data_IF_532395358082
#
_entry.id   IF_532395358082
#
_cell.length_a   1.000
_cell.length_b   1.000
_cell.length_c   1.000
_cell.angle_alpha   90.00
_cell.angle_beta   90.00
_cell.angle_gamma   90.00
#
_symmetry.space_group_name_H-M   'P 1'
#
loop_
_entity.id
_entity.type
_entity.pdbx_description
1 polymer ?
#
# COMPACT_ATOMS: atom_id res chain seq x y z
N UNK A 1 -19.83 -1.32 20.81
CA UNK A 1 -19.38 -1.43 19.65
C UNK A 1 -17.85 -0.64 19.27
N UNK A 2 -17.00 -1.74 18.96
CA UNK A 2 -15.76 -1.15 18.94
C UNK A 2 -15.35 -0.01 17.35
N UNK A 3 -15.38 1.49 17.75
CA UNK A 3 -15.14 1.93 16.40
C UNK A 3 -13.74 2.05 16.22
N UNK A 4 -13.65 1.27 14.96
CA UNK A 4 -12.56 1.59 14.62
C UNK A 4 -11.81 2.45 13.08
N UNK A 5 -10.46 2.86 13.42
CA UNK A 5 -10.24 4.33 12.37
C UNK A 5 -9.25 4.00 11.69
N UNK A 6 -9.30 4.01 10.37
CA UNK A 6 -7.94 3.86 9.85
C UNK A 6 -6.77 5.28 10.17
N UNK A 7 -5.76 4.32 10.45
CA UNK A 7 -4.23 4.85 10.80
C UNK A 7 -3.25 5.27 9.96
N UNK A 8 -2.96 6.46 10.04
CA UNK A 8 -1.47 6.67 9.00
C UNK A 8 -0.40 6.22 9.35
N UNK A 9 -0.04 4.94 8.55
CA UNK A 9 0.75 3.99 8.88
C UNK A 9 2.29 4.66 8.96
N UNK A 10 2.53 6.44 7.54
CA UNK A 10 3.89 6.86 7.75
C UNK A 10 4.14 7.63 8.88
N UNK A 11 2.97 8.37 9.33
CA UNK A 11 3.14 9.36 10.29
C UNK A 11 3.73 8.02 11.67
N UNK A 12 3.12 7.28 11.87
CA UNK A 12 3.30 6.24 12.67
C UNK A 12 4.96 5.89 12.85
N UNK A 13 5.26 5.23 11.00
CA UNK A 13 6.45 5.09 11.08
C UNK A 13 7.86 6.18 11.42
N UNK A 14 7.45 6.97 10.99
CA UNK A 14 8.16 8.29 11.27
C UNK A 14 8.50 8.94 12.83
N UNK A 15 7.28 8.51 13.44
CA UNK A 15 7.88 8.71 15.15
C UNK A 15 7.71 7.87 15.47
N UNK A 16 7.99 6.20 15.12
CA UNK A 16 8.72 5.61 15.38
C UNK A 16 9.95 5.45 14.97
N UNK A 17 10.57 5.98 13.80
CA UNK A 17 11.88 5.96 13.57
C UNK A 17 12.74 7.60 14.10
N UNK A 18 12.05 8.41 14.85
CA UNK A 18 12.45 9.42 15.60
C UNK A 18 12.72 8.80 17.00
N UNK A 19 11.89 8.72 17.71
CA UNK A 19 12.19 7.55 19.00
C UNK A 19 13.11 6.72 18.42
N UNK A 20 13.68 6.31 17.07
CA UNK A 20 14.79 5.39 17.81
C UNK A 20 14.53 3.89 17.87
N UNK A 21 13.34 3.67 17.61
CA UNK A 21 12.71 2.56 18.02
C UNK A 21 12.36 1.38 16.68
N UNK A 22 12.73 0.11 17.50
CA UNK A 22 12.40 -0.92 16.54
C UNK A 22 10.64 -1.26 16.04
N UNK A 23 10.13 -1.98 15.63
CA UNK A 23 8.51 -2.51 15.23
C UNK A 23 8.37 -3.20 17.00
N UNK A 24 9.93 -3.96 17.49
CA UNK A 24 9.70 -4.75 18.58
C UNK A 24 10.16 -3.65 19.40
N UNK A 25 10.95 -2.88 19.80
CA UNK A 25 11.01 -1.93 20.81
C UNK A 25 9.43 -1.07 21.26
N UNK A 26 9.17 -0.49 20.00
CA UNK A 26 7.87 0.27 20.14
C UNK A 26 7.04 -1.07 21.02
N UNK A 27 6.25 -2.13 20.66
CA UNK A 27 5.63 -2.90 21.32
C UNK A 27 6.16 -2.85 22.97
N UNK A 28 7.99 -3.22 23.45
CA UNK A 28 8.31 -2.95 24.51
C UNK A 28 8.28 -1.68 25.23
N UNK A 29 8.34 -0.71 24.48
CA UNK A 29 7.57 0.57 25.09
C UNK A 29 6.22 0.66 25.54
N UNK A 30 6.11 0.55 24.87
CA UNK A 30 4.31 0.74 25.00
C UNK A 30 3.77 -0.57 26.48
N UNK A 31 4.39 -1.19 26.34
CA UNK A 31 4.02 -2.30 27.28
C UNK A 31 4.69 -1.59 28.53
N UNK A 32 5.66 -1.30 28.94
CA UNK A 32 6.24 -0.08 30.18
C UNK A 32 5.13 0.61 30.86
N UNK A 33 4.48 1.54 29.55
CA UNK A 33 3.76 2.33 29.90
C UNK A 33 2.41 1.99 30.57
N UNK A 34 1.94 1.53 31.77
CA UNK A 34 0.51 1.30 32.38
C UNK A 34 -0.80 1.76 31.53
N UNK A 35 -1.31 0.56 30.94
CA UNK A 35 -2.42 1.05 30.22
C UNK A 35 -2.22 1.22 28.69
N UNK A 36 -1.12 1.12 28.40
CA UNK A 36 -0.90 1.59 26.78
C UNK A 36 -0.03 0.13 25.94
N UNK A 37 -0.47 -0.80 26.45
CA UNK A 37 0.06 -2.29 25.79
C UNK A 37 -0.49 -2.50 24.82
N UNK A 38 0.33 -2.48 23.47
CA UNK A 38 -0.08 -2.52 22.39
C UNK A 38 0.82 -3.60 21.61
N UNK A 39 0.54 -5.06 21.18
CA UNK A 39 0.98 -5.71 20.53
C UNK A 39 2.18 -5.44 19.52
N UNK A 40 2.88 -6.12 18.82
CA UNK A 40 3.82 -6.59 18.06
C UNK A 40 2.64 -6.51 16.10
N UNK A 41 1.94 -7.40 16.51
CA UNK A 41 0.89 -7.65 15.37
C UNK A 41 -0.15 -6.33 15.24
N UNK A 42 -0.25 -5.75 16.35
CA UNK A 42 -1.07 -4.34 15.97
C UNK A 42 -0.25 -3.31 15.44
N UNK A 43 1.13 -3.74 15.88
CA UNK A 43 2.04 -2.53 15.60
C UNK A 43 2.17 -2.41 13.55
N UNK A 44 2.51 -3.90 13.27
CA UNK A 44 2.78 -4.26 12.52
C UNK A 44 1.39 -4.10 11.08
N UNK A 45 0.46 -4.17 12.05
CA UNK A 45 -1.35 -3.96 11.41
C UNK A 45 -1.29 -2.24 10.58
N UNK A 46 -0.54 -1.58 12.13
CA UNK A 46 -0.82 0.03 11.91
C UNK A 46 0.06 0.27 10.89
N UNK A 47 1.25 -0.35 10.66
CA UNK A 47 2.26 0.17 10.19
C UNK A 47 2.32 0.06 8.58
N UNK A 48 1.25 -0.90 8.01
CA UNK A 48 0.79 -1.28 6.80
C UNK A 48 -0.67 -1.05 6.72
N UNK A 49 -1.02 0.74 7.33
CA UNK A 49 -2.15 0.91 6.90
C UNK A 49 -4.09 0.99 7.10
N UNK A 50 -3.72 -0.63 8.22
CA UNK A 50 -5.03 -1.26 8.58
C UNK A 50 -5.68 -0.81 9.47
N UNK A 51 -7.06 -0.89 9.58
CA UNK A 51 -7.79 -0.17 10.47
C UNK A 51 -7.90 -0.77 11.99
N UNK A 52 -7.46 0.11 12.63
CA UNK A 52 -7.65 -0.16 14.26
C UNK A 52 -8.70 0.21 15.12
N UNK A 53 -8.91 -0.36 16.20
CA UNK A 53 -10.24 0.20 17.13
C UNK A 53 -9.16 1.50 17.49
N UNK A 54 -9.90 2.34 17.60
CA UNK A 54 -10.05 3.69 18.10
C UNK A 54 -8.91 4.07 19.59
N UNK A 55 -9.63 3.02 20.05
CA UNK A 55 -8.75 2.88 21.83
C UNK A 55 -7.11 2.28 21.39
N UNK A 56 -6.89 1.82 20.71
CA UNK A 56 -5.37 1.18 20.44
C UNK A 56 -4.23 2.45 19.69
N UNK A 57 -5.91 3.43 18.69
CA UNK A 57 -5.00 4.44 18.37
C UNK A 57 -4.93 5.89 19.48
N UNK A 58 -5.78 5.71 20.31
CA UNK A 58 -5.61 6.44 21.39
C UNK A 58 -3.75 6.68 22.18
N UNK A 59 -4.02 5.17 22.37
CA UNK A 59 -2.63 4.53 23.10
C UNK A 59 -1.62 4.80 22.33
N UNK A 60 -1.37 4.64 21.01
CA UNK A 60 -0.26 4.89 20.25
C UNK A 60 0.07 6.38 20.23
N UNK A 61 -1.03 7.02 19.80
CA UNK A 61 -1.61 8.91 20.49
C UNK A 61 -0.64 9.64 21.60
N UNK A 62 -1.11 8.60 22.88
CA UNK A 62 -1.05 8.98 23.91
C UNK A 62 0.87 8.62 23.82
N UNK A 63 1.19 7.12 23.84
CA UNK A 63 2.84 6.71 23.35
C UNK A 63 3.71 8.22 23.29
N UNK A 64 3.12 8.61 21.44
CA UNK A 64 3.56 9.71 21.00
C UNK A 64 3.69 11.40 21.32
N UNK A 65 3.05 11.35 22.54
CA UNK A 65 2.47 12.31 22.96
C UNK A 65 1.96 13.27 21.46
N UNK A 66 0.62 12.75 20.55
CA UNK A 66 0.63 13.20 19.61
C UNK A 66 -1.21 13.18 19.57
N UNK A 67 -1.69 14.00 18.72
CA UNK A 67 -3.49 14.08 18.48
C UNK A 67 -3.99 12.83 18.33
N UNK A 68 -5.18 12.34 18.66
CA UNK A 68 -5.44 11.06 18.22
C UNK A 68 -5.58 11.32 16.17
N UNK A 69 -6.23 12.43 15.99
CA UNK A 69 -6.53 13.04 14.66
C UNK A 69 -5.36 13.22 13.97
N UNK A 70 -4.09 13.70 14.61
CA UNK A 70 -2.70 13.33 13.90
C UNK A 70 -2.55 12.02 13.43
N UNK A 71 -2.80 10.64 13.96
CA UNK A 71 -2.89 9.89 13.40
C UNK A 71 -3.75 9.28 12.97
N UNK A 72 -4.72 9.01 12.78
CA UNK A 72 -5.41 8.86 11.46
C UNK A 72 -5.92 9.75 10.54
N UNK A 73 -6.26 8.37 9.58
CA UNK A 73 -6.77 9.51 8.27
C UNK A 73 -8.50 9.82 8.30
N UNK A 74 -8.70 11.31 8.41
CA UNK A 74 -9.85 11.91 8.34
C UNK A 74 -10.68 11.57 6.85
N UNK A 75 -11.58 10.91 6.76
CA UNK A 75 -12.00 10.63 5.57
C UNK A 75 -13.54 11.39 5.35
N UNK A 76 -13.17 12.92 5.72
CA UNK A 76 -14.90 14.08 6.04
C UNK A 76 -14.10 15.09 6.22
N UNK A 77 -13.48 16.01 4.73
CA UNK A 77 -13.73 17.23 4.34
C UNK A 77 -14.35 17.13 2.75
N UNK A 78 -15.27 17.32 2.56
CA UNK A 78 -15.70 17.74 0.99
C UNK A 78 -15.28 19.28 0.99
N UNK A 79 -15.34 19.66 -0.36
CA UNK A 79 -14.05 20.95 -0.99
C UNK A 79 -14.28 22.22 -0.35
N UNK A 80 -13.22 22.62 0.47
CA UNK A 80 -13.13 23.37 0.31
C UNK A 80 -11.45 23.83 -0.12
N UNK A 81 -11.45 25.35 -1.40
CA UNK A 81 -10.31 25.43 -2.01
C UNK A 81 -8.99 24.92 -1.14
N UNK A 82 -7.87 23.62 -2.02
CA UNK A 82 -6.85 23.68 -2.12
C UNK A 82 -5.87 24.20 -2.03
N UNK A 83 -5.00 24.35 -1.32
CA UNK A 83 -3.45 25.07 -1.51
C UNK A 83 -3.02 24.33 -2.12
N UNK A 84 -2.86 24.77 -3.47
CA UNK A 84 -2.26 23.84 -4.61
C UNK A 84 -0.87 23.32 -3.78
N UNK A 85 -0.60 22.64 -2.96
CA UNK A 85 0.32 21.90 -3.23
C UNK A 85 1.08 21.59 -4.31
N UNK A 86 2.38 22.41 -4.95
CA UNK A 86 2.91 22.08 -6.00
C UNK A 86 2.58 20.33 -6.43
N UNK A 87 1.73 20.34 -7.64
CA UNK A 87 1.63 18.65 -8.54
C UNK A 87 3.18 18.48 -8.17
N UNK A 88 3.04 17.65 -7.21
CA UNK A 88 4.74 17.13 -7.45
C UNK A 88 4.60 16.27 -8.97
N UNK A 89 5.84 16.11 -9.85
CA UNK A 89 6.19 15.51 -10.78
C UNK A 89 5.00 14.38 -11.15
N UNK A 90 4.71 13.87 -11.84
CA UNK A 90 4.04 12.51 -11.95
C UNK A 90 4.93 11.56 -12.16
N UNK A 91 4.95 10.89 -10.79
CA UNK A 91 6.24 10.06 -10.77
C UNK A 91 6.02 8.34 -11.51
N UNK A 92 7.06 7.88 -12.75
CA UNK A 92 6.80 6.61 -13.25
C UNK A 92 7.00 5.68 -12.08
N UNK A 93 5.84 4.73 -11.91
CA UNK A 93 6.39 3.40 -11.19
C UNK A 93 5.75 2.53 -11.97
N UNK A 94 5.75 1.07 -11.12
CA UNK A 94 5.10 -0.11 -11.57
C UNK A 94 4.63 -0.49 -11.38
N UNK A 95 2.98 -0.75 -11.50
CA UNK A 95 2.03 -1.03 -11.11
C UNK A 95 1.43 -2.86 -11.14
N UNK A 96 1.26 -3.34 -10.20
CA UNK A 96 1.30 -4.45 -10.37
C UNK A 96 -0.39 -4.93 -10.07
N UNK A 97 -0.73 -4.65 -10.88
CA UNK A 97 -2.85 -4.98 -10.97
C UNK A 97 -2.91 -6.84 -10.75
N UNK A 98 -3.34 -7.35 -9.94
CA UNK A 98 -3.73 -8.83 -9.46
C UNK A 98 -4.93 -9.18 -9.46
N UNK A 99 -5.80 -10.20 -9.73
CA UNK A 99 -7.02 -10.32 -9.76
C UNK A 99 -7.45 -11.91 -9.60
N UNK A 100 -8.12 -12.29 -8.11
CA UNK A 100 -7.76 -14.20 -8.11
C UNK A 100 -9.79 -14.03 -7.57
N UNK A 101 -10.23 -15.15 -7.44
CA UNK A 101 -11.33 -15.33 -7.04
C UNK A 101 -11.51 -15.63 -5.66
N UNK A 102 -10.20 -16.79 -5.71
CA UNK A 102 -9.77 -17.12 -4.34
C UNK A 102 -9.25 -15.60 -3.24
N UNK A 103 -9.74 -15.75 -2.32
CA UNK A 103 -9.03 -14.86 -1.10
C UNK A 103 -7.99 -15.24 -0.30
N UNK A 104 -7.31 -16.33 -0.34
CA UNK A 104 -6.37 -16.82 0.68
C UNK A 104 -4.99 -16.41 -0.66
N UNK A 105 -5.38 -16.59 -1.99
CA UNK A 105 -4.40 -16.05 -3.20
C UNK A 105 -4.21 -14.66 -2.81
N UNK A 106 -4.91 -13.80 -3.00
CA UNK A 106 -4.74 -12.81 -2.96
C UNK A 106 -4.02 -12.04 -1.56
N UNK A 107 -3.90 -12.54 -0.84
CA UNK A 107 -3.64 -12.68 1.10
C UNK A 107 -1.79 -13.36 0.68
N UNK A 108 -1.88 -14.34 0.09
CA UNK A 108 -0.41 -14.60 -0.30
C UNK A 108 0.28 -13.21 -1.30
N UNK A 109 -0.50 -13.13 -2.09
CA UNK A 109 0.46 -12.25 -3.48
C UNK A 109 0.74 -11.00 -2.59
N UNK A 110 -0.40 -10.53 -1.64
CA UNK A 110 0.07 -9.46 -0.96
C UNK A 110 1.08 -9.32 0.38
N UNK A 111 1.16 -10.35 0.51
CA UNK A 111 2.51 -10.65 1.63
C UNK A 111 3.61 -10.69 0.84
N UNK A 112 3.90 -11.24 -0.27
CA UNK A 112 5.27 -11.59 -0.84
C UNK A 112 5.19 -10.38 -1.43
N UNK A 113 4.70 -9.77 -2.13
CA UNK A 113 4.17 -8.38 -2.82
C UNK A 113 4.85 -7.12 -2.33
N UNK A 114 4.60 -7.15 -0.66
CA UNK A 114 4.47 -6.43 0.55
C UNK A 114 6.61 -6.50 0.34
N UNK A 115 7.13 -6.79 0.47
CA UNK A 115 8.43 -7.27 0.77
C UNK A 115 9.23 -6.49 -0.55
N UNK A 116 8.58 -6.13 -1.67
CA UNK A 116 8.91 -4.85 -2.27
C UNK A 116 8.84 -3.67 -2.16
N UNK A 117 8.04 -3.74 -1.08
CA UNK A 117 8.18 -1.52 -0.58
C UNK A 117 7.38 -1.16 -1.29
N UNK A 118 5.90 -1.69 -1.79
CA UNK A 118 5.31 -1.04 -2.72
C UNK A 118 4.66 0.71 -2.05
N UNK A 119 4.92 1.92 -3.06
CA UNK A 119 4.45 3.51 -2.60
C UNK A 119 2.61 3.24 -2.39
N UNK A 120 2.17 2.21 -3.25
CA UNK A 120 0.75 2.11 -2.80
C UNK A 120 0.55 0.98 -2.71
N UNK A 121 -0.89 0.27 -1.96
CA UNK A 121 -1.61 -0.26 -1.77
C UNK A 121 -3.15 -0.32 -1.53
N UNK A 122 -3.72 -1.27 -2.37
CA UNK A 122 -4.69 -1.10 -2.57
C UNK A 122 -5.99 -2.41 -2.97
N UNK A 123 -6.64 -2.68 -2.31
CA UNK A 123 -7.05 -4.12 -1.97
C UNK A 123 -8.80 -4.06 -2.16
N UNK A 124 -9.13 -4.70 -2.60
CA UNK A 124 -10.63 -5.22 -2.73
C UNK A 124 -11.23 -6.34 -2.67
N UNK A 125 -12.31 -7.10 -3.19
CA UNK A 125 -13.31 -8.01 -2.58
C UNK A 125 -12.08 -9.57 -3.51
N UNK A 126 -11.71 -8.65 -4.64
CA UNK A 126 -10.71 -9.81 -5.70
C UNK A 126 -10.36 -9.43 -6.81
N UNK A 127 -9.59 -8.48 -6.09
CA UNK A 127 -8.52 -7.08 -7.21
C UNK A 127 -7.42 -6.67 -5.92
N UNK A 128 -6.27 -6.69 -6.35
CA UNK A 128 -4.89 -6.01 -5.75
C UNK A 128 -4.59 -5.44 -6.73
N UNK A 129 -4.00 -4.09 -6.08
CA UNK A 129 -3.77 -3.06 -6.91
C UNK A 129 -2.53 -2.59 -6.40
N UNK A 130 -0.93 -2.83 -6.36
CA UNK A 130 0.21 -2.19 -5.85
C UNK A 130 0.93 -1.39 -6.83
N UNK A 131 1.75 -0.33 -5.92
CA UNK A 131 2.46 0.27 -7.06
C UNK A 131 4.07 0.51 -6.42
N UNK A 132 5.07 0.85 -7.21
CA UNK A 132 6.28 0.36 -6.54
C UNK A 132 6.96 1.50 -7.39
N UNK A 133 7.87 1.62 -6.96
CA UNK A 133 9.44 2.91 -7.73
C UNK A 133 9.56 2.06 -8.77
N UNK A 134 9.54 2.62 -9.50
CA UNK A 134 10.08 2.73 -10.94
C UNK A 134 11.53 2.84 -11.39
N UNK A 135 12.37 3.31 -10.47
CA UNK A 135 14.10 2.87 -10.10
C UNK A 135 13.89 1.04 -9.74
N UNK A 136 13.39 0.92 -9.93
CA UNK A 136 13.58 -0.94 -9.40
C UNK A 136 14.34 -1.18 -10.97
N UNK A 137 15.66 -1.60 -10.78
CA UNK A 137 15.86 -2.47 -11.85
C UNK A 137 15.28 -3.63 -12.36
N UNK A 138 15.60 -4.09 -13.89
CA UNK A 138 14.88 -5.25 -14.45
C UNK A 138 14.38 -6.30 -13.50
N UNK A 139 16.55 -6.64 -12.77
CA UNK A 139 15.59 -7.79 -11.61
C UNK A 139 15.01 -7.88 -10.45
N UNK A 140 14.14 -6.85 -10.19
CA UNK A 140 13.22 -6.56 -9.26
C UNK A 140 11.99 -6.97 -10.19
N UNK A 141 11.82 -6.93 -11.27
CA UNK A 141 10.27 -6.71 -12.28
C UNK A 141 10.44 -7.83 -12.26
N UNK A 142 11.74 -8.71 -12.67
CA UNK A 142 11.97 -10.40 -13.21
C UNK A 142 11.65 -11.16 -11.54
N UNK A 143 11.99 -10.72 -10.29
CA UNK A 143 11.87 -11.62 -9.04
C UNK A 143 10.28 -11.00 -8.96
N UNK A 144 9.89 -9.98 -8.95
CA UNK A 144 8.15 -9.98 -8.44
C UNK A 144 7.23 -11.13 -9.34
N UNK A 145 7.78 -11.12 -10.79
CA UNK A 145 6.84 -12.03 -11.64
C UNK A 145 7.66 -13.66 -11.42
N UNK A 146 8.52 -14.17 -10.66
CA UNK A 146 8.71 -14.85 -10.64
C UNK A 146 8.26 -15.50 -9.29
N UNK A 147 7.85 -14.35 -8.37
CA UNK A 147 7.48 -14.56 -6.87
C UNK A 147 5.91 -14.78 -7.19
N UNK A 148 5.38 -14.29 -7.99
CA UNK A 148 3.60 -14.36 -8.85
C UNK A 148 3.64 -15.80 -9.22
N UNK A 149 5.13 -16.45 -9.76
CA UNK A 149 4.41 -17.43 -10.74
C UNK A 149 4.90 -18.90 -9.42
N UNK A 150 5.38 -18.56 -8.67
CA UNK A 150 5.41 -19.41 -7.23
C UNK A 150 4.63 -19.28 -6.14
N UNK A 151 3.51 -18.73 -6.60
CA UNK A 151 2.57 -18.59 -5.91
C UNK A 151 1.17 -18.44 -6.00
N UNK A 152 1.03 -18.86 -7.75
CA UNK A 152 0.31 -18.55 -8.54
C UNK A 152 0.25 -20.15 -9.16
N UNK A 153 -0.88 -21.30 -9.16
CA UNK A 153 -0.71 -22.40 -9.58
C UNK A 153 -1.82 -22.14 -10.68
N UNK A 154 -1.17 -23.04 -11.85
CA UNK A 154 -2.03 -23.40 -13.25
C UNK A 154 -3.54 -23.49 -13.25
N UNK A 155 -3.60 -23.98 -11.92
CA UNK A 155 -5.29 -24.51 -11.85
C UNK A 155 -6.10 -23.52 -11.22
N UNK A 156 -5.35 -21.94 -10.70
CA UNK A 156 -6.18 -21.24 -9.94
C UNK A 156 -6.78 -20.12 -10.99
N UNK A 157 -7.63 -19.89 -10.72
CA UNK A 157 -8.61 -18.87 -11.08
C UNK A 157 -7.63 -16.98 -11.05
N UNK A 158 -6.72 -17.07 -11.71
CA UNK A 158 -6.07 -15.74 -11.71
C UNK A 158 -6.21 -14.89 -12.27
N UNK A 159 -5.81 -13.62 -12.44
CA UNK A 159 -5.63 -12.27 -13.82
C UNK A 159 -4.46 -11.85 -13.33
N UNK A 160 -2.97 -11.48 -13.43
CA UNK A 160 -2.22 -10.52 -13.18
C UNK A 160 -1.73 -9.75 -14.51
N UNK A 161 -1.73 -8.25 -14.41
CA UNK A 161 -1.09 -7.58 -15.00
C UNK A 161 0.21 -6.88 -14.83
N UNK A 162 1.27 -7.11 -14.82
CA UNK A 162 2.60 -5.91 -14.31
C UNK A 162 2.81 -4.96 -15.80
N UNK A 163 2.56 -3.61 -15.36
CA UNK A 163 2.71 -2.70 -16.19
C UNK A 163 3.25 -1.47 -15.64
N UNK A 164 3.72 -0.43 -16.52
CA UNK A 164 4.31 1.14 -15.76
C UNK A 164 3.46 2.36 -15.79
N UNK A 165 3.35 2.70 -14.87
CA UNK A 165 2.02 3.72 -14.91
C UNK A 165 2.59 4.97 -14.21
N UNK A 166 1.95 6.38 -14.23
CA UNK A 166 2.22 7.15 -14.07
C UNK A 166 1.54 7.36 -12.33
N UNK A 167 2.15 7.34 -11.38
CA UNK A 167 1.08 7.91 -9.94
C UNK A 167 1.78 9.68 -9.69
N UNK A 168 0.76 10.12 -8.96
CA UNK A 168 0.51 11.52 -8.58
C UNK A 168 0.24 11.17 -6.90
N UNK A 169 1.21 11.91 -6.29
CA UNK A 169 1.25 12.30 -4.66
C UNK A 169 0.00 13.39 -4.83
N UNK A 170 -1.26 12.61 -4.15
CA UNK A 170 -2.36 13.39 -3.69
C UNK A 170 -2.30 14.45 -2.10
N UNK A 171 -1.49 13.51 -1.60
CA UNK A 171 -1.12 14.17 -0.33
C UNK A 171 0.49 13.15 0.25
N UNK A 172 1.36 14.16 1.31
CA UNK A 172 2.32 13.64 2.05
C UNK A 172 2.10 11.98 2.09
N UNK A 173 2.70 11.22 1.47
CA UNK A 173 2.59 9.96 1.62
C UNK A 173 1.47 9.19 1.14
N UNK A 174 0.62 9.74 0.11
CA UNK A 174 -0.28 9.01 -0.49
C UNK A 174 -0.25 9.24 -2.03
N UNK A 175 0.18 8.07 -2.41
CA UNK A 175 0.07 7.68 -4.19
C UNK A 175 -1.23 7.39 -4.49
N UNK A 176 -1.71 8.17 -5.25
CA UNK A 176 -2.93 7.38 -6.43
C UNK A 176 -2.24 7.00 -7.66
N UNK A 177 -2.71 6.72 -8.57
CA UNK A 177 -2.82 6.50 -9.72
C UNK A 177 -3.57 7.91 -10.57
N UNK A 178 -2.88 7.80 -11.53
CA UNK A 178 -3.61 9.09 -12.25
C UNK A 178 -4.72 8.41 -13.17
N UNK A 179 -5.85 9.50 -13.58
CA UNK A 179 -6.97 9.05 -14.22
C UNK A 179 -6.24 7.80 -15.77
N UNK A 180 -5.00 8.36 -16.40
CA UNK A 180 -4.97 8.10 -17.45
C UNK A 180 -4.21 6.31 -17.01
N UNK A 181 -3.57 6.20 -15.97
CA UNK A 181 -2.75 5.01 -15.49
C UNK A 181 -3.85 4.11 -15.30
N UNK A 182 -5.13 4.81 -14.72
CA UNK A 182 -6.28 3.54 -14.24
C UNK A 182 -7.06 3.35 -15.21
N UNK A 183 -7.22 4.13 -16.82
CA UNK A 183 -7.73 3.77 -17.63
C UNK A 183 -6.84 2.55 -18.83
N UNK A 184 -5.40 2.78 -18.37
CA UNK A 184 -4.93 1.69 -19.28
C UNK A 184 -4.66 0.27 -18.69
N UNK A 185 -5.11 0.32 -17.49
CA UNK A 185 -4.88 -0.96 -16.28
C UNK A 185 -6.41 -1.34 -17.14
N UNK A 186 -7.63 -0.59 -16.54
CA UNK A 186 -8.82 -1.21 -16.66
C UNK A 186 -9.17 -1.66 -18.47
N UNK A 187 -8.41 -1.43 -19.71
CA UNK A 187 -8.36 -1.40 -20.88
C UNK A 187 -6.93 -2.94 -20.93
N UNK A 188 -6.57 -2.67 -20.58
CA UNK A 188 -5.57 -4.26 -20.72
C UNK A 188 -5.60 -5.06 -19.60
N UNK A 189 -6.63 -4.91 -18.65
CA UNK A 189 -6.83 -6.17 -17.81
C UNK A 189 -8.43 -7.01 -18.28
N UNK A 190 -9.03 -6.15 -19.18
CA UNK A 190 -10.02 -6.75 -19.79
C UNK A 190 -9.85 -8.03 -20.60
N UNK A 191 -8.73 -8.56 -21.53
CA UNK A 191 -8.56 -9.06 -22.19
C UNK A 191 -7.10 -10.06 -21.40
N UNK A 192 -7.20 -10.50 -20.74
CA UNK A 192 -6.48 -11.16 -19.98
C UNK A 192 -6.82 -12.57 -19.30
N UNK A 193 -6.40 -13.31 -20.09
CA UNK A 193 -6.89 -14.99 -20.16
C UNK A 193 -7.14 -15.29 -18.63
N UNK A 194 -7.97 -16.23 -18.01
CA UNK A 194 -7.70 -16.67 -16.24
C UNK A 194 -5.71 -17.84 -16.71
N UNK A 195 -5.61 -17.19 -15.14
CA UNK A 195 -4.16 -18.23 -15.29
C UNK A 195 -3.36 -17.65 -15.83
N UNK A 196 -3.00 -16.37 -16.30
CA UNK A 196 -1.87 -15.49 -17.10
C UNK A 196 -1.46 -14.59 -16.22
N UNK A 197 -0.22 -14.45 -15.95
CA UNK A 197 0.48 -12.79 -15.57
C UNK A 197 1.33 -12.53 -16.91
N UNK A 198 0.35 -11.09 -17.11
CA UNK A 198 1.01 -10.53 -18.63
C UNK A 198 1.98 -9.48 -17.88
N UNK A 199 2.75 -8.99 -18.52
CA UNK A 199 4.03 -8.05 -18.35
C UNK A 199 3.63 -7.48 -19.46
N UNK A 200 3.01 -5.61 -19.13
CA UNK A 200 3.08 -4.79 -20.19
C UNK A 200 3.88 -3.56 -20.28
N UNK A 201 4.34 -4.04 -21.59
CA UNK A 201 5.84 -2.93 -21.80
C UNK A 201 4.97 -1.96 -22.48
N UNK A 202 4.82 -0.47 -22.14
CA UNK A 202 4.38 0.51 -22.67
C UNK A 202 5.73 1.00 -24.59
N UNK A 203 5.49 0.79 -25.38
CA UNK A 203 6.78 0.53 -26.07
C UNK A 203 7.11 2.34 -26.18
N UNK A 204 8.43 2.51 -25.90
CA UNK A 204 9.37 3.49 -26.01
C UNK A 204 8.18 4.62 -26.58
N UNK A 205 7.77 5.22 -26.10
CA UNK A 205 7.92 6.49 -26.92
C UNK A 205 9.04 6.99 -26.58
N UNK A 206 10.04 7.45 -27.73
CA UNK A 206 11.63 8.29 -27.86
C UNK A 206 11.23 9.24 -27.35
N UNK A 207 11.03 10.01 -25.96
CA UNK A 207 11.60 11.51 -25.48
C UNK A 207 12.54 11.46 -25.83
N UNK A 208 13.12 12.53 -26.86
CA UNK A 208 14.44 12.67 -26.93
C UNK A 208 14.00 14.34 -26.35
#
# INVERSE_FOLDING_TARGET
MAHTVLIDSNKLRRLREQHVLSQEGLEQACREIKGCSVSIATIKRAERGRTLSQRTVARLAHFFSVSIDELIVHESARPAERPVLPECDPQKSIVLWFQAAAKPLLSQVAEKASQFEPYMYQRTEKTLILAFPCSCPEAKLFKLQQTLKQVCQPSQKHRALITTGMLVQSHPFQWRMTSQCVEQITRLTRDIPDGTITVYRPHKASFC
#
